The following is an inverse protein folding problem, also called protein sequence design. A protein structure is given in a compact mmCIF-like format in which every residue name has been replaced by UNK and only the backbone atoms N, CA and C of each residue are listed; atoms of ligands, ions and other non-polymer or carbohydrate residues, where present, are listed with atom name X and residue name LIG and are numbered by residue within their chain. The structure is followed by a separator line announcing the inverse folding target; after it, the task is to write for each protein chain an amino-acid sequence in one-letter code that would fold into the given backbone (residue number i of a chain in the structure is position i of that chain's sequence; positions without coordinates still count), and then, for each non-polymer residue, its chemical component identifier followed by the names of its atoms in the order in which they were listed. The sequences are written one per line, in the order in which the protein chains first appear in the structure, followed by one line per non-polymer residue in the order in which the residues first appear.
data_IF_435594612798
#
_entry.id   IF_435594612798
#
_cell.length_a   1.000
_cell.length_b   1.000
_cell.length_c   1.000
_cell.angle_alpha   90.00
_cell.angle_beta   90.00
_cell.angle_gamma   90.00
#
_symmetry.space_group_name_H-M   'P 1'
#
loop_
_entity.id
_entity.type
_entity.pdbx_description
1 polymer ?
#
# COMPACT_ATOMS: atom_id res chain seq x y z
N UNK A 1 -29.62 -21.69 -25.71
CA UNK A 1 -29.72 -22.61 -24.50
C UNK A 1 -31.04 -21.76 -23.53
N UNK A 2 -32.14 -22.13 -23.71
CA UNK A 2 -33.09 -22.18 -22.66
C UNK A 2 -32.86 -21.81 -21.25
N UNK A 3 -32.44 -21.18 -20.72
CA UNK A 3 -32.98 -20.31 -19.27
C UNK A 3 -34.85 -20.55 -18.44
N UNK A 4 -34.82 -21.77 -17.97
CA UNK A 4 -36.26 -21.86 -16.92
C UNK A 4 -35.52 -21.19 -15.65
N UNK A 5 -36.62 -20.01 -15.24
CA UNK A 5 -36.70 -19.64 -13.71
C UNK A 5 -37.07 -20.83 -12.89
N UNK A 6 -36.95 -20.48 -11.65
CA UNK A 6 -38.05 -20.73 -10.91
C UNK A 6 -37.92 -19.69 -9.53
N UNK A 7 -39.45 -19.92 -9.18
CA UNK A 7 -40.18 -18.93 -8.47
C UNK A 7 -40.23 -19.12 -7.12
N UNK A 8 -40.01 -18.30 -5.67
CA UNK A 8 -40.22 -18.26 -4.68
C UNK A 8 -39.82 -19.41 -3.38
N UNK A 9 -39.25 -18.92 -2.74
CA UNK A 9 -39.81 -19.14 -1.00
C UNK A 9 -40.24 -17.45 -0.63
N UNK A 10 -41.06 -17.49 -0.05
CA UNK A 10 -41.61 -15.90 0.95
C UNK A 10 -41.54 -15.94 1.88
N UNK A 11 -40.87 -14.78 2.31
CA UNK A 11 -40.47 -14.45 3.73
C UNK A 11 -41.44 -13.37 3.97
N UNK A 12 -42.30 -12.90 4.70
CA UNK A 12 -42.96 -11.67 5.30
C UNK A 12 -42.16 -11.37 5.99
N UNK A 13 -41.53 -10.05 6.08
CA UNK A 13 -40.87 -9.34 7.12
C UNK A 13 -40.81 -7.60 6.72
N UNK A 14 -41.40 -6.72 7.49
CA UNK A 14 -41.31 -4.98 7.58
C UNK A 14 -40.64 -4.29 6.15
N UNK A 15 -40.88 -3.46 5.32
CA UNK A 15 -40.54 -2.54 4.85
C UNK A 15 -39.51 -1.73 5.28
N UNK A 16 -38.10 -1.81 4.62
CA UNK A 16 -37.25 -1.18 4.67
C UNK A 16 -37.03 -0.89 3.32
N UNK A 17 -37.03 0.86 2.67
CA UNK A 17 -36.43 0.28 1.38
C UNK A 17 -35.24 0.26 0.66
N UNK A 18 -34.76 -0.44 0.77
CA UNK A 18 -33.25 -0.78 -0.29
C UNK A 18 -33.21 -0.73 -1.03
N UNK A 19 -32.35 0.06 -1.72
CA UNK A 19 -31.65 0.39 -3.05
C UNK A 19 -31.27 -0.61 -3.48
N UNK A 20 -31.40 -1.77 -4.22
CA UNK A 20 -31.21 -3.09 -5.00
C UNK A 20 -30.31 -2.10 -6.05
N UNK A 21 -29.03 -2.12 -5.97
CA UNK A 21 -28.38 -1.91 -7.30
C UNK A 21 -28.07 -3.06 -7.61
N UNK A 22 -28.68 -2.77 -8.66
CA UNK A 22 -28.13 -4.79 -9.87
C UNK A 22 -26.93 -4.33 -10.99
N UNK A 23 -25.51 -4.61 -10.95
CA UNK A 23 -24.62 -4.45 -11.28
C UNK A 23 -24.21 -6.10 -12.52
N UNK A 24 -23.76 -5.94 -13.61
CA UNK A 24 -23.20 -6.89 -14.14
C UNK A 24 -21.53 -6.82 -15.00
N UNK A 25 -20.90 -7.97 -15.19
CA UNK A 25 -19.67 -7.61 -15.66
C UNK A 25 -19.74 -8.30 -17.20
N UNK A 26 -19.44 -8.33 -18.00
CA UNK A 26 -19.13 -8.93 -19.73
C UNK A 26 -17.79 -8.68 -20.63
N UNK A 27 -17.75 -9.70 -20.85
CA UNK A 27 -16.52 -9.50 -21.79
C UNK A 27 -16.95 -10.15 -23.32
N UNK A 28 -16.36 -9.05 -24.25
CA UNK A 28 -16.68 -9.09 -25.42
C UNK A 28 -15.16 -8.43 -26.12
N UNK A 29 -14.48 -9.62 -26.93
CA UNK A 29 -12.68 -8.66 -28.04
C UNK A 29 -12.30 -8.03 -26.96
N UNK A 30 -11.59 -8.93 -25.90
CA UNK A 30 -10.67 -8.35 -25.19
C UNK A 30 -10.86 -7.66 -24.60
N UNK A 31 -12.25 -6.50 -24.27
CA UNK A 31 -12.73 -5.61 -23.69
C UNK A 31 -13.61 -6.41 -22.21
N UNK A 32 -13.69 -5.37 -20.78
CA UNK A 32 -14.37 -5.78 -19.93
C UNK A 32 -15.43 -4.66 -20.11
N UNK A 33 -16.76 -5.19 -19.95
CA UNK A 33 -18.12 -3.84 -19.73
C UNK A 33 -18.39 -3.68 -18.34
N UNK A 34 -18.51 -2.77 -17.67
CA UNK A 34 -19.52 -2.34 -16.59
C UNK A 34 -20.72 -1.87 -16.48
N UNK A 35 -21.49 -2.11 -16.31
CA UNK A 35 -23.23 -1.15 -15.84
C UNK A 35 -23.44 -1.58 -14.39
N UNK A 36 -24.11 -0.43 -14.21
CA UNK A 36 -24.90 -0.26 -12.41
C UNK A 36 -26.22 0.21 -13.23
N UNK A 37 -27.24 -0.66 -12.50
CA UNK A 37 -28.56 -0.03 -12.35
C UNK A 37 -29.33 0.22 -11.00
N UNK A 38 -29.87 1.16 -10.91
CA UNK A 38 -30.49 2.10 -9.59
C UNK A 38 -32.28 1.72 -9.50
N UNK A 39 -32.47 1.55 -10.42
CA UNK A 39 -34.21 1.06 -10.54
C UNK A 39 -34.65 0.05 -10.94
N UNK A 40 -35.30 -1.00 -10.69
CA UNK A 40 -35.90 -2.69 -10.49
C UNK A 40 -36.39 -2.51 -11.65
N UNK A 41 -35.71 -3.58 -12.46
CA UNK A 41 -36.02 -4.22 -14.01
C UNK A 41 -37.27 -3.77 -14.39
N UNK A 42 -38.58 -4.02 -13.74
CA UNK A 42 -39.91 -3.88 -14.36
C UNK A 42 -40.60 -2.49 -14.30
N UNK A 43 -39.55 -1.23 -14.34
CA UNK A 43 -39.80 0.03 -14.64
C UNK A 43 -39.17 0.50 -16.40
N UNK A 44 -39.01 -0.48 -16.69
CA UNK A 44 -37.74 -0.22 -18.33
C UNK A 44 -38.58 -0.52 -19.31
N UNK A 45 -39.04 0.14 -20.49
CA UNK A 45 -39.81 -0.45 -21.44
C UNK A 45 -39.08 -0.92 -22.65
N UNK A 46 -37.61 -0.48 -22.60
CA UNK A 46 -36.95 -0.86 -23.81
C UNK A 46 -35.32 -0.68 -23.44
N UNK A 47 -34.41 -1.65 -24.36
CA UNK A 47 -33.48 -1.99 -24.08
C UNK A 47 -33.15 -2.02 -25.33
N UNK A 48 -31.98 -1.25 -26.23
CA UNK A 48 -31.44 -1.41 -27.78
C UNK A 48 -30.19 -1.71 -27.30
N UNK A 49 -29.25 -2.45 -27.95
CA UNK A 49 -27.99 -2.40 -28.05
C UNK A 49 -28.11 -2.67 -29.88
N UNK A 50 -27.36 -1.52 -30.15
CA UNK A 50 -26.55 -1.66 -31.40
C UNK A 50 -25.45 -1.78 -31.17
N UNK A 51 -24.88 -2.85 -32.56
CA UNK A 51 -23.56 -3.06 -32.63
C UNK A 51 -22.37 -1.55 -32.69
N UNK A 52 -22.71 -0.51 -32.97
CA UNK A 52 -21.56 0.94 -32.92
C UNK A 52 -22.13 1.61 -31.81
N UNK A 53 -21.24 1.63 -30.68
CA UNK A 53 -20.70 2.15 -29.36
C UNK A 53 -21.78 2.64 -28.66
N UNK A 54 -23.06 2.28 -28.63
CA UNK A 54 -24.17 2.62 -27.80
C UNK A 54 -24.45 1.71 -26.61
N UNK A 55 -24.97 2.02 -25.29
CA UNK A 55 -26.20 1.72 -24.66
C UNK A 55 -26.88 2.73 -24.18
N UNK A 56 -27.98 3.24 -24.91
CA UNK A 56 -29.32 3.96 -24.31
C UNK A 56 -30.11 2.97 -23.39
N UNK A 57 -30.29 3.47 -22.33
CA UNK A 57 -31.34 3.09 -21.75
C UNK A 57 -32.45 3.61 -20.61
N UNK A 58 -33.55 4.47 -21.03
CA UNK A 58 -34.48 5.30 -21.22
C UNK A 58 -35.02 4.23 -20.07
N UNK A 59 -35.38 5.39 -18.94
CA UNK A 59 -36.79 5.03 -17.57
C UNK A 59 -37.66 6.19 -17.96
N UNK A 60 -39.04 5.42 -17.92
CA UNK A 60 -40.18 5.98 -17.89
C UNK A 60 -40.20 7.85 -16.73
N UNK A 61 -38.84 7.98 -16.11
CA UNK A 61 -39.13 8.77 -14.89
C UNK A 61 -38.22 10.09 -15.24
N UNK A 62 -37.79 10.32 -16.45
CA UNK A 62 -36.99 11.25 -16.94
C UNK A 62 -35.62 10.95 -16.39
N UNK A 63 -35.03 9.72 -16.22
CA UNK A 63 -33.83 10.13 -16.24
C UNK A 63 -32.65 9.20 -17.22
N UNK A 64 -31.91 9.74 -17.94
CA UNK A 64 -31.32 9.35 -19.01
C UNK A 64 -30.03 9.04 -18.87
N UNK A 65 -29.64 7.75 -18.60
CA UNK A 65 -28.36 7.34 -18.68
C UNK A 65 -27.44 6.92 -20.15
N UNK A 66 -25.73 7.76 -19.97
CA UNK A 66 -25.66 7.34 -21.46
C UNK A 66 -24.32 6.89 -20.93
N UNK A 67 -23.81 5.62 -21.34
CA UNK A 67 -22.30 5.02 -21.05
C UNK A 67 -21.91 5.55 -22.10
N UNK A 68 -20.33 6.06 -21.97
CA UNK A 68 -19.37 6.27 -23.41
C UNK A 68 -18.06 5.17 -23.51
N UNK A 69 -17.75 5.54 -24.41
CA UNK A 69 -16.37 5.05 -24.98
C UNK A 69 -15.73 6.28 -25.47
N UNK A 70 -14.29 6.29 -25.58
CA UNK A 70 -13.55 6.37 -26.60
C UNK A 70 -11.98 6.10 -26.46
N UNK A 71 -11.69 5.47 -27.24
CA UNK A 71 -10.46 5.26 -27.78
C UNK A 71 -10.29 5.97 -29.28
N UNK A 72 -9.93 7.24 -29.55
CA UNK A 72 -8.94 7.86 -30.90
C UNK A 72 -9.07 9.56 -30.43
N UNK A 73 -7.50 10.09 -30.09
CA UNK A 73 -7.06 11.17 -29.62
C UNK A 73 -7.45 12.09 -28.99
N UNK A 74 -7.12 11.86 -28.03
CA UNK A 74 -6.39 12.96 -27.35
C UNK A 74 -6.87 14.16 -26.54
N UNK A 75 -8.12 14.27 -26.40
CA UNK A 75 -9.24 15.26 -25.29
C UNK A 75 -9.96 14.29 -25.14
N UNK A 76 -9.76 14.99 -23.13
CA UNK A 76 -10.99 14.65 -22.87
C UNK A 76 -11.86 16.05 -22.36
N UNK A 77 -13.43 15.78 -22.50
CA UNK A 77 -14.32 16.73 -21.73
C UNK A 77 -15.73 15.97 -21.53
N UNK A 78 -15.58 16.46 -19.78
CA UNK A 78 -16.75 16.05 -19.13
C UNK A 78 -18.00 17.60 -19.50
N UNK A 79 -19.02 16.56 -19.98
CA UNK A 79 -20.06 16.89 -20.14
C UNK A 79 -21.73 16.64 -19.39
N UNK A 80 -21.64 17.28 -18.31
CA UNK A 80 -22.96 16.99 -17.55
C UNK A 80 -23.69 17.76 -18.06
N UNK A 81 -25.21 17.23 -18.73
CA UNK A 81 -26.15 17.62 -18.97
C UNK A 81 -27.62 17.73 -17.24
N UNK A 82 -27.62 18.76 -16.91
CA UNK A 82 -28.49 18.96 -15.95
C UNK A 82 -30.14 19.12 -16.83
N UNK A 83 -30.90 18.22 -15.62
CA UNK A 83 -32.51 18.79 -16.72
C UNK A 83 -33.12 19.96 -15.83
N UNK A 84 -33.21 20.53 -16.80
CA UNK A 84 -34.01 22.18 -16.98
C UNK A 84 -34.79 22.26 -15.52
N UNK A 85 -34.36 23.12 -14.54
CA UNK A 85 -35.38 23.33 -13.37
C UNK A 85 -36.51 24.02 -13.63
N UNK A 86 -37.82 23.56 -14.53
CA UNK A 86 -39.38 25.15 -14.47
C UNK A 86 -39.61 24.29 -13.46
N UNK A 87 -39.81 25.29 -12.24
CA UNK A 87 -40.85 25.62 -11.50
C UNK A 87 -40.60 26.77 -11.12
N UNK A 88 -41.62 27.23 -11.36
CA UNK A 88 -43.17 27.39 -11.39
C UNK A 88 -43.30 29.58 -10.87
N UNK A 89 -43.70 29.80 -10.87
CA UNK A 89 -43.95 31.27 -10.35
C UNK A 89 -44.93 31.42 -9.00
N UNK A 90 -43.97 32.73 -8.22
CA UNK A 90 -44.68 33.27 -6.91
C UNK A 90 -44.42 34.79 -7.02
N UNK A 91 -45.56 35.89 -6.98
CA UNK A 91 -45.07 37.05 -7.24
C UNK A 91 -44.36 37.41 -5.35
N UNK A 92 -43.90 38.79 -5.07
CA UNK A 92 -44.40 40.36 -5.02
C UNK A 92 -43.42 40.67 -5.31
N UNK A 93 -43.31 41.75 -5.18
CA UNK A 93 -42.81 43.23 -5.87
C UNK A 93 -41.98 43.83 -4.85
N UNK A 94 -41.03 44.29 -5.04
CA UNK A 94 -40.42 45.74 -4.91
C UNK A 94 -38.89 46.54 -5.39
N UNK A 95 -39.07 46.98 -6.05
CA UNK A 95 -38.00 48.86 -6.31
C UNK A 95 -36.83 48.23 -6.65
N UNK A 96 -36.92 48.45 -8.57
CA UNK A 96 -35.68 49.68 -8.72
C UNK A 96 -34.11 49.76 -8.19
N UNK A 97 -33.33 49.32 -9.23
CA UNK A 97 -32.49 50.71 -9.80
C UNK A 97 -31.93 50.21 -10.62
N UNK A 98 -30.69 51.17 -11.87
CA UNK A 98 -30.90 51.19 -13.43
C UNK A 98 -29.74 50.20 -13.50
N UNK A 99 -29.16 50.22 -14.90
CA UNK A 99 -28.72 49.96 -15.71
C UNK A 99 -26.99 49.86 -15.68
N UNK A 100 -26.08 48.65 -15.93
CA UNK A 100 -25.21 48.57 -16.44
C UNK A 100 -25.09 47.87 -17.74
N UNK A 101 -25.08 47.96 -19.23
CA UNK A 101 -24.95 47.07 -20.07
C UNK A 101 -23.09 46.90 -19.76
N UNK A 102 -23.03 45.33 -19.40
CA UNK A 102 -21.78 44.63 -20.10
C UNK A 102 -21.80 43.28 -20.62
N UNK A 103 -21.41 43.17 -22.08
CA UNK A 103 -20.77 42.16 -22.62
C UNK A 103 -20.35 41.04 -21.87
N UNK A 104 -20.96 39.48 -22.52
CA UNK A 104 -20.31 38.31 -21.77
C UNK A 104 -19.25 38.30 -22.14
N UNK A 105 -18.56 37.87 -20.78
CA UNK A 105 -16.93 37.59 -21.05
C UNK A 105 -16.93 36.13 -22.02
N UNK A 106 -15.77 36.46 -23.29
CA UNK A 106 -15.46 35.27 -24.43
C UNK A 106 -14.98 34.49 -23.24
N UNK A 107 -14.96 33.39 -23.06
CA UNK A 107 -14.40 32.27 -22.72
C UNK A 107 -12.77 32.13 -23.24
N UNK A 108 -12.10 32.54 -22.70
CA UNK A 108 -10.25 31.59 -23.25
C UNK A 108 -10.21 30.77 -22.82
N UNK A 109 -10.24 29.80 -23.85
CA UNK A 109 -9.44 28.53 -24.49
C UNK A 109 -8.20 29.25 -23.96
N UNK A 110 -7.64 28.84 -22.60
CA UNK A 110 -5.93 28.74 -22.22
C UNK A 110 -5.88 27.14 -21.83
N UNK A 111 -4.90 26.93 -23.26
CA UNK A 111 -3.21 26.54 -23.15
C UNK A 111 -2.87 25.40 -22.78
N UNK A 112 -2.96 23.88 -23.95
CA UNK A 112 -2.27 22.79 -23.53
C UNK A 112 -1.81 22.41 -22.22
N UNK A 113 -2.10 21.13 -21.97
CA UNK A 113 -1.73 20.25 -20.64
C UNK A 113 -0.65 19.31 -21.36
N UNK A 114 0.62 19.25 -21.20
CA UNK A 114 1.44 18.58 -21.35
C UNK A 114 1.74 17.34 -21.45
N UNK A 115 2.01 16.42 -22.92
CA UNK A 115 1.52 14.81 -22.44
C UNK A 115 2.47 13.86 -21.99
N UNK A 116 1.90 13.25 -20.84
CA UNK A 116 1.99 12.71 -19.85
C UNK A 116 1.38 12.33 -18.52
N UNK A 117 0.38 13.45 -17.92
CA UNK A 117 0.02 12.85 -17.01
C UNK A 117 -0.86 12.28 -16.65
N UNK A 118 -1.03 10.81 -16.11
CA UNK A 118 -1.73 9.60 -15.85
C UNK A 118 -2.73 10.67 -14.86
N UNK A 119 -4.06 10.86 -15.09
CA UNK A 119 -4.68 11.39 -13.69
C UNK A 119 -5.76 9.98 -13.73
N UNK A 120 -5.40 9.54 -12.28
CA UNK A 120 -6.14 8.79 -11.47
C UNK A 120 -7.57 9.18 -11.16
N UNK A 121 -8.80 8.91 -11.88
CA UNK A 121 -9.51 9.29 -11.45
C UNK A 121 -10.39 8.58 -10.96
N UNK A 122 -10.79 9.30 -9.00
CA UNK A 122 -11.12 8.76 -8.02
C UNK A 122 -12.41 8.96 -8.09
N UNK A 123 -13.32 7.99 -8.60
CA UNK A 123 -15.21 8.63 -8.64
C UNK A 123 -15.51 8.76 -7.61
N UNK A 124 -15.38 9.55 -6.74
CA UNK A 124 -16.33 10.51 -4.98
C UNK A 124 -17.82 10.48 -5.96
N UNK A 125 -18.90 9.03 -5.88
CA UNK A 125 -19.90 9.85 -5.85
C UNK A 125 -20.77 10.12 -4.78
N UNK A 126 -20.95 11.60 -4.42
CA UNK A 126 -21.65 12.06 -3.53
C UNK A 126 -23.45 12.19 -3.85
N UNK A 127 -23.64 11.37 -2.96
CA UNK A 127 -25.47 11.43 -3.16
C UNK A 127 -25.95 11.80 -1.83
N UNK A 128 -26.38 12.79 -1.57
CA UNK A 128 -27.51 13.52 -0.54
C UNK A 128 -26.32 13.60 0.88
N UNK A 129 -25.72 13.77 0.56
CA UNK A 129 -24.48 14.19 1.40
C UNK A 129 -23.50 12.67 2.32
N UNK A 130 -23.92 11.36 1.87
CA UNK A 130 -23.47 10.13 2.26
C UNK A 130 -22.41 9.98 0.98
N UNK A 131 -21.17 9.77 1.70
CA UNK A 131 -20.26 9.11 0.59
C UNK A 131 -20.73 7.43 -0.12
N UNK A 132 -21.65 7.41 -1.28
CA UNK A 132 -21.54 5.96 -1.67
C UNK A 132 -20.60 5.45 -2.06
N UNK A 133 -19.84 4.92 -1.25
CA UNK A 133 -18.76 3.83 -1.96
C UNK A 133 -19.22 2.46 -2.88
N UNK A 134 -18.84 2.88 -4.10
CA UNK A 134 -18.94 1.95 -4.95
C UNK A 134 -17.93 0.86 -4.52
N UNK A 135 -18.79 -0.16 -4.23
CA UNK A 135 -18.27 -1.33 -3.91
C UNK A 135 -16.48 -1.64 -4.99
N UNK A 136 -15.25 -1.41 -5.14
CA UNK A 136 -14.13 -1.27 -5.37
C UNK A 136 -13.66 -2.28 -5.10
N UNK A 137 -13.98 -2.80 -3.73
CA UNK A 137 -13.05 -4.15 -3.16
C UNK A 137 -12.97 -5.28 -3.86
N UNK A 138 -14.07 -5.84 -4.90
CA UNK A 138 -13.87 -7.10 -5.88
C UNK A 138 -13.24 -6.82 -6.54
N UNK A 139 -12.52 -5.92 -7.59
CA UNK A 139 -12.14 -5.11 -7.93
C UNK A 139 -10.25 -5.59 -8.04
N UNK A 140 -9.95 -4.84 -6.52
CA UNK A 140 -9.02 -4.79 -5.61
C UNK A 140 -8.60 -6.49 -5.44
N UNK A 141 -9.11 -7.52 -5.18
CA UNK A 141 -9.55 -8.80 -4.81
C UNK A 141 -9.14 -9.71 -6.34
N UNK A 142 -9.55 -9.16 -7.26
CA UNK A 142 -9.68 -9.16 -8.35
C UNK A 142 -8.14 -9.44 -9.09
N UNK A 143 -7.41 -7.96 -9.17
CA UNK A 143 -6.54 -7.19 -9.60
C UNK A 143 -5.06 -8.08 -8.82
N UNK A 144 -5.67 -8.21 -7.30
CA UNK A 144 -4.56 -9.08 -6.17
C UNK A 144 -3.96 -10.44 -7.08
N UNK A 145 -5.75 -10.99 -7.09
CA UNK A 145 -5.38 -12.74 -7.40
C UNK A 145 -4.18 -12.58 -8.62
N UNK A 146 -4.61 -12.13 -9.47
CA UNK A 146 -4.30 -12.26 -10.85
C UNK A 146 -2.92 -11.86 -11.22
N UNK A 147 -2.23 -10.38 -10.42
CA UNK A 147 -1.33 -10.14 -10.18
C UNK A 147 -0.25 -11.71 -9.25
N UNK A 148 -0.46 -11.96 -8.06
CA UNK A 148 -0.03 -12.76 -7.71
C UNK A 148 0.15 -14.00 -8.40
N UNK A 149 -0.91 -14.58 -9.04
CA UNK A 149 -1.06 -15.81 -10.29
C UNK A 149 0.37 -15.44 -11.69
N UNK A 150 0.22 -14.71 -11.57
CA UNK A 150 1.27 -13.97 -12.66
C UNK A 150 2.79 -13.65 -12.09
N UNK A 151 3.04 -13.54 -10.98
CA UNK A 151 3.91 -13.46 -10.19
C UNK A 151 4.88 -15.07 -9.76
N UNK A 152 3.97 -16.08 -9.11
CA UNK A 152 3.81 -16.96 -9.10
C UNK A 152 4.56 -18.04 -10.50
N UNK A 153 3.71 -18.15 -11.19
CA UNK A 153 4.07 -18.65 -12.85
C UNK A 153 5.30 -18.11 -13.70
N UNK A 154 5.52 -16.72 -13.44
CA UNK A 154 6.91 -16.06 -14.07
C UNK A 154 8.05 -16.63 -12.78
N UNK A 155 8.13 -16.93 -11.58
CA UNK A 155 8.60 -17.57 -11.16
C UNK A 155 8.99 -18.90 -11.21
N UNK A 156 8.34 -19.46 -11.58
CA UNK A 156 8.14 -20.80 -11.68
C UNK A 156 8.77 -21.03 -13.10
N UNK A 157 8.24 -20.46 -13.80
CA UNK A 157 8.75 -19.91 -15.54
C UNK A 157 10.76 -20.18 -15.06
N UNK A 158 11.09 -19.28 -14.81
CA UNK A 158 12.52 -18.99 -14.70
C UNK A 158 13.25 -20.17 -14.00
N UNK A 159 12.75 -20.58 -13.01
CA UNK A 159 13.21 -21.91 -12.29
C UNK A 159 13.18 -23.06 -13.51
N UNK A 160 12.46 -23.60 -14.18
CA UNK A 160 12.43 -24.32 -15.21
C UNK A 160 13.27 -24.10 -16.11
N UNK A 161 13.66 -22.60 -16.72
CA UNK A 161 14.40 -22.77 -17.62
C UNK A 161 15.90 -22.31 -17.25
N UNK A 162 15.61 -22.13 -15.98
CA UNK A 162 17.42 -22.08 -15.47
C UNK A 162 17.98 -23.47 -15.26
N UNK A 163 16.64 -25.03 -14.81
CA UNK A 163 17.13 -26.05 -14.67
C UNK A 163 17.61 -26.74 -16.03
N UNK A 164 17.25 -26.52 -17.41
CA UNK A 164 17.52 -26.79 -18.89
C UNK A 164 18.95 -26.39 -19.06
N UNK A 165 19.12 -25.10 -18.37
CA UNK A 165 20.50 -24.23 -18.73
C UNK A 165 20.13 -23.20 -19.87
N UNK A 166 18.81 -22.69 -20.15
CA UNK A 166 18.45 -21.90 -20.74
C UNK A 166 18.74 -20.04 -20.29
N UNK A 167 18.84 -20.03 -18.86
CA UNK A 167 19.13 -18.88 -17.81
C UNK A 167 20.22 -19.08 -16.91
N UNK A 168 20.63 -18.50 -16.90
CA UNK A 168 22.63 -18.95 -16.15
C UNK A 168 21.86 -18.06 -14.63
N UNK A 169 21.21 -19.03 -14.03
CA UNK A 169 20.79 -18.77 -12.58
C UNK A 169 21.66 -19.22 -11.69
N UNK A 170 22.53 -18.89 -10.77
CA UNK A 170 22.93 -19.42 -9.34
C UNK A 170 21.86 -20.39 -8.67
N UNK A 171 22.13 -21.37 -7.75
CA UNK A 171 22.04 -21.75 -6.38
C UNK A 171 21.59 -20.88 -5.51
N UNK A 172 22.28 -19.80 -5.37
CA UNK A 172 21.53 -18.49 -4.47
C UNK A 172 20.81 -18.11 -4.90
N UNK A 173 20.43 -17.82 -6.19
CA UNK A 173 19.30 -17.02 -7.45
C UNK A 173 17.79 -17.79 -7.31
N UNK A 174 18.01 -19.10 -7.25
CA UNK A 174 17.20 -20.26 -6.97
C UNK A 174 16.73 -20.11 -5.77
N UNK A 175 17.64 -20.14 -4.45
CA UNK A 175 17.08 -19.82 -3.52
C UNK A 175 16.27 -18.14 -3.36
N UNK A 176 16.50 -17.28 -3.61
CA UNK A 176 15.55 -15.78 -3.50
C UNK A 176 14.39 -15.95 -4.05
N UNK A 177 14.47 -17.02 -5.15
CA UNK A 177 13.43 -16.75 -6.24
C UNK A 177 12.15 -17.78 -5.33
N UNK A 178 12.78 -19.20 -4.42
CA UNK A 178 11.95 -20.00 -3.44
C UNK A 178 11.51 -19.00 -2.45
N UNK A 179 12.38 -18.24 -1.99
CA UNK A 179 11.86 -17.39 -0.68
C UNK A 179 10.32 -16.40 -1.10
N UNK A 180 10.85 -15.76 -2.25
CA UNK A 180 10.03 -15.10 -2.80
C UNK A 180 8.20 -15.63 -3.35
N UNK A 181 8.66 -16.76 -3.20
CA UNK A 181 7.21 -17.59 -3.81
C UNK A 181 6.58 -17.35 -2.71
N UNK A 182 7.55 -18.33 -1.68
CA UNK A 182 6.84 -18.31 -0.64
C UNK A 182 5.73 -17.15 0.14
N UNK A 183 6.76 -16.57 -0.41
CA UNK A 183 6.08 -15.32 0.42
C UNK A 183 4.95 -15.14 0.13
N UNK A 184 5.11 -15.06 -1.42
CA UNK A 184 3.77 -14.44 -2.56
C UNK A 184 2.68 -15.37 -2.16
N UNK A 185 2.59 -16.95 -1.88
CA UNK A 185 1.90 -17.67 -1.15
C UNK A 185 1.57 -17.55 0.22
N UNK A 186 1.72 -16.87 0.68
CA UNK A 186 1.50 -16.88 2.43
C UNK A 186 0.60 -15.41 2.52
N UNK A 187 0.49 -14.77 1.34
CA UNK A 187 -0.13 -13.51 1.54
C UNK A 187 -1.23 -13.66 0.53
N UNK A 188 -1.30 -14.80 -0.88
CA UNK A 188 -2.15 -15.36 -1.03
C UNK A 188 -2.87 -15.97 -0.55
N UNK A 189 -2.78 -17.08 0.62
CA UNK A 189 -3.41 -17.84 1.56
C UNK A 189 -3.75 -16.92 2.62
N UNK A 190 -3.37 -16.23 3.09
CA UNK A 190 -4.07 -15.01 4.02
C UNK A 190 -5.38 -14.22 3.38
N UNK A 191 -4.87 -13.70 2.16
CA UNK A 191 -6.07 -13.06 1.57
C UNK A 191 -7.45 -14.00 1.38
N UNK A 192 -6.76 -15.17 1.16
CA UNK A 192 -8.18 -16.51 0.18
C UNK A 192 -8.59 -16.85 1.94
N UNK A 193 -8.15 -16.65 2.99
CA UNK A 193 -8.48 -17.24 4.47
C UNK A 193 -9.86 -16.06 5.41
N UNK A 194 -9.62 -14.78 4.52
CA UNK A 194 -10.23 -13.90 5.44
C UNK A 194 -11.87 -13.90 5.13
N UNK A 195 -12.27 -13.71 6.30
CA UNK A 195 -13.52 -13.17 6.00
C UNK A 195 -14.25 -12.37 4.98
N UNK A 196 -15.71 -12.20 4.52
CA UNK A 196 -16.39 -11.59 3.50
C UNK A 196 -16.37 -10.21 4.45
N UNK A 197 -16.43 -10.21 5.70
CA UNK A 197 -16.51 -8.67 6.21
C UNK A 197 -15.49 -8.33 6.44
N UNK A 198 -14.21 -8.74 6.50
CA UNK A 198 -12.87 -8.08 6.92
C UNK A 198 -12.37 -7.68 5.33
N UNK A 199 -12.87 -8.11 4.15
CA UNK A 199 -12.69 -8.37 3.21
C UNK A 199 -13.58 -6.97 2.39
N UNK A 200 -14.76 -6.67 2.89
CA UNK A 200 -15.16 -5.43 2.46
C UNK A 200 -14.71 -4.28 2.85
N UNK A 201 -13.59 -4.61 4.03
CA UNK A 201 -13.24 -2.94 5.23
C UNK A 201 -12.31 -2.19 4.08
N UNK A 202 -12.44 -0.85 3.89
CA UNK A 202 -11.71 0.47 3.35
C UNK A 202 -10.37 0.41 3.56
N UNK A 203 -9.81 -0.48 4.95
CA UNK A 203 -8.71 -0.69 5.71
C UNK A 203 -8.15 -1.80 4.77
N UNK A 204 -8.66 -2.94 4.55
CA UNK A 204 -8.30 -3.91 4.03
C UNK A 204 -7.59 -3.74 2.82
N UNK A 205 -8.82 -2.86 1.84
CA UNK A 205 -8.36 -3.03 0.88
C UNK A 205 -7.41 -2.25 -0.23
N UNK A 206 -6.94 -0.96 0.94
CA UNK A 206 -6.05 -0.33 0.06
C UNK A 206 -4.72 -0.73 0.95
N UNK A 207 -4.74 -2.01 2.14
CA UNK A 207 -3.71 -2.18 2.34
C UNK A 207 -3.28 -3.23 1.14
N UNK A 208 -4.16 -4.18 0.58
CA UNK A 208 -4.23 -5.13 -0.50
C UNK A 208 -3.87 -4.58 -1.64
N UNK A 209 -3.92 -3.26 -1.83
CA UNK A 209 -3.67 -2.27 -3.03
C UNK A 209 -2.11 -2.36 -2.90
N UNK A 210 -1.71 -1.79 -1.85
CA UNK A 210 -0.78 -1.55 -1.79
C UNK A 210 0.17 -2.82 -1.94
N UNK A 211 0.13 -3.69 -1.88
CA UNK A 211 0.89 -5.13 -1.69
C UNK A 211 0.75 -5.52 -3.42
N UNK A 212 -0.33 -5.21 -3.82
CA UNK A 212 -0.73 -5.64 -5.33
C UNK A 212 0.15 -4.30 -6.20
N UNK A 213 0.42 -3.54 -6.29
CA UNK A 213 1.06 -2.21 -6.59
C UNK A 213 3.06 -3.22 -6.18
N UNK A 214 3.23 -3.37 -5.50
CA UNK A 214 4.69 -3.81 -4.75
C UNK A 214 4.48 -5.34 -5.91
N UNK A 215 3.58 -6.41 -5.47
CA UNK A 215 3.53 -7.54 -7.03
C UNK A 215 3.89 -7.26 -8.22
N UNK A 216 3.23 -5.99 -8.48
CA UNK A 216 3.57 -5.22 -9.75
C UNK A 216 4.77 -5.04 -10.27
N UNK A 217 5.77 -4.47 -9.40
CA UNK A 217 7.24 -4.01 -9.17
C UNK A 217 7.50 -5.31 -9.17
N UNK A 218 7.63 -6.58 -8.66
CA UNK A 218 7.99 -7.59 -8.38
C UNK A 218 7.45 -8.51 -10.11
N UNK A 219 6.51 -8.48 -10.40
CA UNK A 219 6.39 -8.92 -12.07
C UNK A 219 7.20 -8.37 -12.88
N UNK A 220 7.20 -7.02 -13.08
CA UNK A 220 8.30 -6.19 -13.78
C UNK A 220 9.75 -6.30 -13.62
N UNK A 221 9.63 -6.66 -12.76
CA UNK A 221 11.36 -6.98 -12.51
C UNK A 221 11.68 -8.46 -13.00
N UNK A 222 11.07 -9.47 -12.61
CA UNK A 222 10.62 -10.94 -12.86
C UNK A 222 10.71 -11.05 -14.70
N UNK A 223 10.31 -10.26 -15.41
CA UNK A 223 9.88 -10.03 -16.76
C UNK A 223 11.78 -9.51 -17.46
N UNK A 224 11.91 -8.72 -16.70
CA UNK A 224 13.25 -8.16 -17.22
C UNK A 224 14.45 -9.03 -17.13
N UNK A 225 14.35 -9.79 -15.73
CA UNK A 225 15.61 -11.03 -15.44
C UNK A 225 15.09 -12.47 -16.82
N UNK A 226 14.26 -12.66 -16.50
CA UNK A 226 13.48 -13.49 -17.85
C UNK A 226 13.80 -13.13 -19.25
N UNK A 227 14.15 -12.13 -19.70
CA UNK A 227 14.22 -11.93 -20.70
C UNK A 227 15.94 -10.78 -21.04
N UNK A 228 16.67 -11.34 -19.94
CA UNK A 228 18.10 -11.39 -19.54
C UNK A 228 18.69 -9.81 -19.46
N UNK A 229 17.63 -8.95 -19.52
CA UNK A 229 17.96 -7.19 -19.34
C UNK A 229 18.13 -6.77 -17.87
N UNK A 230 18.01 -8.11 -16.74
CA UNK A 230 18.93 -7.31 -15.67
C UNK A 230 19.24 -8.99 -14.87
N UNK A 231 19.74 -9.32 -14.06
CA UNK A 231 20.01 -9.95 -13.17
C UNK A 231 19.71 -10.27 -11.79
N UNK A 232 19.49 -11.60 -11.16
CA UNK A 232 19.41 -11.47 -9.54
C UNK A 232 20.34 -11.25 -8.70
N UNK A 233 20.47 -10.01 -7.97
CA UNK A 233 21.55 -9.50 -7.03
C UNK A 233 21.29 -9.28 -5.62
N UNK A 234 22.25 -9.54 -4.88
CA UNK A 234 21.89 -9.59 -3.21
C UNK A 234 20.75 -8.79 -3.22
N UNK A 235 20.08 -7.19 -4.46
CA UNK A 235 19.59 -6.66 -3.65
C UNK A 235 18.25 -6.76 -3.89
N UNK A 236 17.89 -8.04 -5.07
CA UNK A 236 16.67 -8.92 -4.84
C UNK A 236 15.99 -9.13 -4.00
N UNK A 237 16.32 -9.80 -2.72
CA UNK A 237 16.00 -9.49 -1.29
C UNK A 237 15.10 -8.42 -0.94
N UNK A 238 15.30 -7.37 -1.11
CA UNK A 238 14.33 -6.44 -1.26
C UNK A 238 12.62 -6.33 -1.05
N UNK A 239 12.43 -6.78 -2.49
CA UNK A 239 10.82 -7.55 -2.70
C UNK A 239 10.59 -8.26 -2.31
N UNK A 240 11.60 -9.43 -1.43
CA UNK A 240 10.33 -10.33 -0.63
C UNK A 240 10.21 -9.53 0.43
N UNK A 241 11.29 -9.14 1.14
CA UNK A 241 11.64 -8.50 2.25
C UNK A 241 10.29 -7.65 2.35
N UNK A 242 9.79 -6.67 1.33
CA UNK A 242 8.65 -6.00 1.08
C UNK A 242 7.28 -6.74 1.35
N UNK A 243 7.43 -7.46 1.03
CA UNK A 243 6.38 -8.49 0.57
C UNK A 243 6.21 -8.47 1.86
N UNK A 244 7.28 -9.45 2.58
CA UNK A 244 7.24 -10.49 3.47
C UNK A 244 6.76 -9.26 4.95
N UNK A 245 7.00 -7.92 4.83
CA UNK A 245 6.53 -6.80 5.67
C UNK A 245 5.36 -6.06 5.63
N UNK A 246 4.80 -6.53 4.55
CA UNK A 246 2.68 -6.31 4.29
C UNK A 246 2.36 -7.87 4.42
N UNK A 247 2.91 -8.99 4.38
CA UNK A 247 2.31 -9.49 5.40
C UNK A 247 2.04 -9.95 6.74
N UNK A 248 2.92 -9.41 7.39
CA UNK A 248 3.05 -9.54 8.84
C UNK A 248 1.96 -8.46 9.11
N UNK A 249 2.28 -7.24 8.66
CA UNK A 249 1.06 -6.17 8.73
C UNK A 249 -0.71 -6.47 8.09
N UNK A 250 -0.52 -7.29 7.20
CA UNK A 250 -1.89 -7.44 6.85
C UNK A 250 -1.91 -8.73 7.83
N UNK A 251 -1.38 -9.47 8.46
CA UNK A 251 -1.87 -10.74 9.73
C UNK A 251 -1.84 -9.74 10.89
N UNK A 252 -1.19 -8.86 11.13
CA UNK A 252 -1.18 -8.36 12.21
C UNK A 252 -2.60 -7.39 12.55
N UNK A 253 -2.49 -7.06 11.61
CA UNK A 253 -4.00 -6.09 11.67
C UNK A 253 -5.79 -6.87 11.22
N UNK A 254 -5.29 -7.81 10.44
CA UNK A 254 -6.63 -8.66 10.01
C UNK A 254 -6.54 -10.12 10.12
N UNK A 255 -5.92 -10.40 11.70
CA UNK A 255 -5.63 -12.18 12.06
C UNK A 255 -6.75 -13.51 10.84
N UNK A 256 -5.57 -14.51 10.52
CA UNK A 256 -6.62 -15.30 9.89
C UNK A 256 -7.64 -15.90 10.73
N UNK A 257 -9.25 -16.11 10.03
CA UNK A 257 -9.93 -16.04 10.99
C UNK A 257 -10.28 -15.20 11.73
N UNK A 258 -10.48 -14.11 12.23
CA UNK A 258 -10.90 -13.17 13.04
C UNK A 258 -12.61 -13.35 12.43
N UNK A 259 -13.16 -13.56 13.68
CA UNK A 259 -14.33 -13.13 13.07
C UNK A 259 -15.10 -11.81 13.38
N UNK A 260 -14.29 -10.90 13.71
CA UNK A 260 -14.70 -9.14 13.84
C UNK A 260 -13.24 -8.84 13.48
N UNK A 261 -13.65 -7.54 13.58
CA UNK A 261 -12.38 -6.92 12.91
C UNK A 261 -11.99 -5.97 14.53
N UNK A 262 -10.75 -6.19 14.42
CA UNK A 262 -10.49 -5.80 16.15
C UNK A 262 -10.45 -4.27 16.19
N UNK A 263 -10.76 -3.46 17.14
CA UNK A 263 -10.32 -1.87 17.42
C UNK A 263 -8.59 -1.90 17.05
N UNK A 264 -8.34 -0.47 15.95
CA UNK A 264 -6.82 -0.25 15.47
C UNK A 264 -6.30 -0.24 17.16
N UNK A 265 -6.42 0.52 17.80
CA UNK A 265 -5.85 1.12 19.19
C UNK A 265 -5.35 -0.20 19.99
N UNK A 266 -6.34 -1.27 19.84
CA UNK A 266 -6.06 -2.75 20.91
C UNK A 266 -5.08 -3.40 20.34
N UNK A 267 -4.35 -3.46 18.80
CA UNK A 267 -3.18 -3.80 18.43
C UNK A 267 -1.43 -2.77 19.01
N UNK A 268 -1.84 -1.89 19.69
CA UNK A 268 -1.05 -1.14 20.39
C UNK A 268 -0.53 -2.02 21.11
N UNK A 269 0.55 -2.27 21.97
CA UNK A 269 0.82 -3.48 23.04
C UNK A 269 1.06 -2.05 23.98
N UNK A 270 1.40 -1.06 23.78
CA UNK A 270 1.71 -0.19 24.82
C UNK A 270 0.53 0.64 25.55
N UNK A 271 0.40 0.78 26.42
CA UNK A 271 -1.12 1.37 27.13
C UNK A 271 -1.31 2.89 26.58
N UNK A 272 0.10 3.61 26.71
CA UNK A 272 -0.16 5.11 27.01
C UNK A 272 -0.10 5.36 25.24
N UNK A 273 1.15 4.74 24.86
CA UNK A 273 0.89 4.70 22.84
C UNK A 273 -0.37 4.96 21.91
N UNK A 274 -1.15 3.74 23.00
CA UNK A 274 -2.78 3.54 22.49
C UNK A 274 -3.23 4.52 23.01
N UNK A 275 -3.18 5.24 24.05
CA UNK A 275 -4.29 6.45 24.30
C UNK A 275 -4.04 7.71 23.72
N UNK A 276 -2.62 7.15 22.89
CA UNK A 276 -2.04 8.93 22.16
C UNK A 276 -2.41 8.71 20.64
N UNK A 277 -2.96 7.24 20.42
CA UNK A 277 -3.26 6.58 18.87
C UNK A 277 -4.60 7.20 19.04
N UNK A 278 -5.57 7.03 20.37
CA UNK A 278 -7.00 7.07 20.60
C UNK A 278 -7.38 8.49 20.51
N UNK A 279 -6.57 9.30 21.56
CA UNK A 279 -6.62 11.24 21.35
C UNK A 279 -6.24 11.63 19.99
N UNK A 280 -5.58 11.39 19.13
CA UNK A 280 -5.10 11.97 17.89
C UNK A 280 -5.47 11.23 17.08
N UNK A 281 -6.01 10.28 16.39
CA UNK A 281 -6.71 9.77 15.23
C UNK A 281 -7.87 8.53 15.64
N UNK A 282 -8.68 8.36 16.49
CA UNK A 282 -9.46 7.58 17.35
C UNK A 282 -9.53 6.38 16.79
N UNK A 283 -10.34 6.02 15.79
CA UNK A 283 -10.72 4.55 15.27
C UNK A 283 -9.88 4.52 13.78
N UNK A 284 -8.81 5.38 13.44
CA UNK A 284 -8.51 5.16 12.14
C UNK A 284 -7.27 3.78 11.95
N UNK A 285 -7.36 3.26 11.55
CA UNK A 285 -6.52 2.37 11.01
C UNK A 285 -5.26 2.72 10.46
N UNK A 286 -4.87 3.92 10.18
CA UNK A 286 -3.88 4.17 9.10
C UNK A 286 -4.03 5.85 8.85
N UNK A 287 -2.59 6.57 9.16
CA UNK A 287 -2.37 8.04 8.83
C UNK A 287 -1.31 8.16 7.86
N UNK A 288 -1.30 9.36 7.54
CA UNK A 288 -0.38 10.08 6.60
C UNK A 288 1.60 9.97 7.26
N UNK A 289 2.41 9.72 6.85
CA UNK A 289 3.49 10.11 7.54
C UNK A 289 3.48 11.48 7.83
N UNK A 290 3.43 12.42 7.28
CA UNK A 290 2.99 13.76 8.18
C UNK A 290 2.66 13.67 9.48
N UNK A 291 1.52 13.52 9.55
CA UNK A 291 0.37 13.11 10.93
C UNK A 291 1.35 12.47 11.58
N UNK A 292 1.81 11.58 11.75
CA UNK A 292 3.05 10.67 12.12
C UNK A 292 4.05 11.76 12.82
N UNK A 293 4.78 12.62 11.92
CA UNK A 293 6.15 13.39 12.40
C UNK A 293 5.45 14.43 13.30
N UNK A 294 4.05 14.66 12.99
CA UNK A 294 3.44 15.75 13.94
C UNK A 294 2.89 15.13 15.30
N UNK A 295 2.27 14.10 15.02
CA UNK A 295 2.05 13.61 16.40
C UNK A 295 3.58 12.78 17.23
N UNK A 296 4.50 12.52 16.94
CA UNK A 296 5.56 12.12 17.50
C UNK A 296 6.16 13.12 18.48
N UNK A 297 6.42 14.71 17.32
CA UNK A 297 7.01 15.89 17.82
C UNK A 297 5.81 16.45 18.82
N UNK A 298 4.57 16.43 19.24
CA UNK A 298 3.87 16.85 19.39
C UNK A 298 3.73 16.06 21.40
N UNK A 299 3.22 14.25 20.76
CA UNK A 299 2.67 13.98 21.77
C UNK A 299 3.77 12.81 22.72
N UNK A 300 4.62 12.44 21.33
CA UNK A 300 5.86 11.58 21.99
C UNK A 300 7.19 11.96 22.82
N UNK A 301 7.59 13.13 22.20
CA UNK A 301 8.55 13.83 22.40
C UNK A 301 8.46 14.69 23.73
N UNK A 302 9.19 14.43 24.87
CA UNK A 302 9.04 15.26 26.01
C UNK A 302 8.88 16.21 25.82
N UNK A 303 7.86 17.38 26.71
CA UNK A 303 8.09 18.76 26.30
C UNK A 303 9.10 19.57 26.52
N UNK A 304 10.12 20.61 25.68
CA UNK A 304 11.38 20.57 25.86
C UNK A 304 12.74 20.06 25.72
N UNK A 305 12.52 19.07 25.12
CA UNK A 305 13.18 18.64 23.76
C UNK A 305 13.27 18.92 22.44
N UNK A 306 14.42 18.92 21.74
CA UNK A 306 14.14 19.28 20.11
C UNK A 306 12.85 18.39 19.82
N UNK A 307 12.58 18.89 18.31
CA UNK A 307 11.96 18.14 17.43
C UNK A 307 12.70 17.29 16.35
N UNK A 308 12.36 16.30 15.85
CA UNK A 308 13.15 15.12 15.24
C UNK A 308 13.65 16.16 14.14
N UNK A 309 15.33 15.89 14.00
CA UNK A 309 15.81 16.34 12.96
C UNK A 309 15.20 16.03 11.74
N UNK A 310 16.07 16.35 10.52
CA UNK A 310 15.50 16.00 9.30
C UNK A 310 16.23 14.62 9.09
N UNK A 311 17.46 14.41 9.79
CA UNK A 311 18.37 13.25 9.55
C UNK A 311 17.22 12.23 10.05
N UNK A 312 16.67 12.18 11.04
CA UNK A 312 15.90 11.76 11.80
C UNK A 312 14.35 11.04 11.01
N UNK A 313 13.60 12.29 10.70
CA UNK A 313 12.82 12.26 9.72
C UNK A 313 12.80 11.53 8.73
N UNK A 314 14.22 11.62 7.94
CA UNK A 314 14.37 10.50 6.64
C UNK A 314 14.61 9.10 6.96
N UNK A 315 15.02 9.01 7.89
CA UNK A 315 15.48 7.37 8.71
C UNK A 315 14.05 6.96 8.90
N UNK A 316 13.39 8.02 9.96
CA UNK A 316 11.85 7.27 10.31
C UNK A 316 11.13 7.28 9.01
N UNK A 317 11.24 7.09 8.12
CA UNK A 317 10.13 7.35 7.01
C UNK A 317 11.28 6.08 6.06
N UNK A 318 12.05 5.95 6.03
CA UNK A 318 12.92 4.82 5.95
C UNK A 318 12.25 3.50 6.73
N UNK A 319 12.48 3.85 7.92
CA UNK A 319 11.99 2.34 8.48
C UNK A 319 10.79 2.35 8.36
N UNK A 320 9.69 2.60 8.59
CA UNK A 320 7.89 2.53 8.34
C UNK A 320 7.57 2.32 6.77
N UNK A 321 8.22 3.36 6.02
CA UNK A 321 7.75 3.74 4.67
C UNK A 321 8.69 3.05 3.69
N UNK A 322 9.37 2.83 3.60
CA UNK A 322 10.38 1.96 2.73
C UNK A 322 9.64 0.89 1.93
N UNK A 323 10.05 0.31 0.72
CA UNK A 323 9.78 1.72 -0.55
C UNK A 323 8.64 2.40 -0.63
N UNK A 324 8.70 3.67 -0.11
CA UNK A 324 7.39 4.50 -0.44
C UNK A 324 5.97 4.22 -0.40
N UNK A 325 5.25 4.22 0.34
CA UNK A 325 4.38 4.18 1.19
C UNK A 325 3.91 5.35 1.93
N UNK A 326 2.57 6.50 1.94
CA UNK A 326 2.53 7.47 2.87
C UNK A 326 1.43 6.82 3.92
N UNK A 327 1.36 5.49 4.13
CA UNK A 327 0.35 5.19 5.32
C UNK A 327 0.91 4.67 6.33
N UNK A 328 0.62 5.15 7.20
CA UNK A 328 1.92 4.42 8.54
C UNK A 328 0.25 3.70 9.11
N UNK A 329 0.24 2.73 9.46
CA UNK A 329 -0.76 2.03 9.89
C UNK A 329 -0.41 1.86 11.60
N UNK A 330 -1.98 1.07 12.27
CA UNK A 330 -1.04 0.72 13.54
C UNK A 330 0.10 -0.18 14.49
N UNK A 331 -0.19 -1.10 12.71
CA UNK A 331 0.83 -2.04 13.26
C UNK A 331 2.01 -1.33 12.82
N UNK A 332 2.63 0.17 12.38
CA UNK A 332 3.79 0.41 12.04
C UNK A 332 4.57 1.05 13.04
N UNK A 333 3.23 2.36 13.50
CA UNK A 333 3.22 2.94 14.77
C UNK A 333 3.64 1.88 16.31
N UNK A 334 3.35 0.58 16.35
CA UNK A 334 3.11 -0.37 17.22
C UNK A 334 4.39 -0.21 17.27
N UNK A 335 5.20 -1.06 16.09
CA UNK A 335 6.30 -1.64 15.82
C UNK A 335 7.77 -0.26 16.33
N UNK A 336 7.41 0.96 16.56
CA UNK A 336 8.30 2.13 16.49
C UNK A 336 8.63 2.20 17.79
N UNK A 337 7.22 1.85 18.68
CA UNK A 337 7.20 1.94 19.98
C UNK A 337 7.79 0.99 20.82
N UNK A 338 7.06 0.04 20.35
CA UNK A 338 8.09 -1.67 20.74
C UNK A 338 9.99 -1.40 20.73
N UNK A 339 10.03 -0.73 19.36
CA UNK A 339 12.01 -0.70 19.07
C UNK A 339 12.22 0.23 20.10
N UNK A 340 11.58 1.34 20.40
CA UNK A 340 12.01 2.68 20.52
C UNK A 340 11.89 3.24 22.09
N UNK A 341 10.98 2.64 22.37
CA UNK A 341 10.19 2.83 23.58
C UNK A 341 9.49 4.37 23.03
N UNK A 342 8.20 4.26 24.34
CA UNK A 342 7.42 5.54 23.71
C UNK A 342 8.44 7.24 24.92
N UNK A 343 8.43 7.04 26.04
CA UNK A 343 9.27 8.22 26.84
C UNK A 343 10.53 8.67 25.92
N UNK A 344 11.79 7.56 26.14
CA UNK A 344 12.54 7.55 25.43
C UNK A 344 12.87 7.35 24.38
N UNK A 345 11.75 7.78 23.67
CA UNK A 345 11.80 7.79 21.99
C UNK A 345 12.74 8.52 21.05
N UNK A 346 13.21 9.56 21.46
CA UNK A 346 13.96 10.79 20.78
C UNK A 346 15.36 10.56 20.75
N UNK A 347 15.74 10.22 22.28
CA UNK A 347 16.76 9.44 22.55
C UNK A 347 17.30 8.10 21.72
N UNK A 348 16.82 6.78 22.09
CA UNK A 348 16.76 5.93 21.54
C UNK A 348 16.51 6.06 20.07
N UNK A 349 16.30 6.82 19.33
CA UNK A 349 15.92 7.06 18.10
C UNK A 349 17.14 7.48 17.70
N UNK A 350 17.50 8.68 18.34
CA UNK A 350 18.59 9.66 17.30
C UNK A 350 20.24 8.62 17.52
N UNK A 351 20.03 7.98 18.71
CA UNK A 351 21.28 6.94 18.56
C UNK A 351 20.83 5.71 17.42
N UNK A 352 19.65 5.50 17.20
CA UNK A 352 19.74 4.71 15.51
C UNK A 352 20.42 5.90 14.15
N UNK A 353 19.89 6.88 14.19
CA UNK A 353 19.72 8.03 13.19
C UNK A 353 21.48 8.50 13.00
N UNK A 354 22.23 8.55 14.07
CA UNK A 354 23.28 8.94 14.08
C UNK A 354 24.78 8.05 15.00
N UNK A 355 24.02 7.30 15.33
CA UNK A 355 25.27 5.95 15.64
C UNK A 355 25.20 5.46 14.23
N UNK A 356 26.90 5.13 14.20
CA UNK A 356 27.32 4.28 13.26
C UNK A 356 26.62 2.68 13.14
N UNK A 357 26.98 2.07 12.53
CA UNK A 357 26.46 0.36 12.20
C UNK A 357 24.93 0.07 12.20
N UNK A 358 24.15 1.53 12.08
CA UNK A 358 22.83 0.41 11.61
C UNK A 358 22.84 0.69 9.50
N UNK A 359 22.74 -0.38 9.01
CA UNK A 359 23.35 -0.59 7.72
C UNK A 359 21.65 -0.97 6.71
N UNK A 360 20.36 -0.58 7.57
CA UNK A 360 18.99 -0.81 6.89
C UNK A 360 18.60 -2.29 6.50
N UNK A 361 18.70 -2.70 4.77
CA UNK A 361 18.20 -3.21 4.85
C UNK A 361 19.43 -4.19 4.02
N UNK A 362 20.16 -4.79 4.29
CA UNK A 362 21.37 -5.85 4.19
C UNK A 362 21.12 -7.37 4.67
N UNK A 363 21.41 -8.44 3.52
CA UNK A 363 21.36 -9.33 3.90
C UNK A 363 22.98 -10.03 4.91
N UNK A 364 22.84 -11.31 5.45
CA UNK A 364 23.49 -12.01 6.11
C UNK A 364 24.68 -12.09 5.24
N UNK A 365 25.04 -12.01 4.05
CA UNK A 365 25.87 -12.05 3.42
C UNK A 365 27.11 -10.81 3.54
N UNK A 366 26.53 -9.73 3.04
CA UNK A 366 26.83 -8.71 3.09
C UNK A 366 27.46 -7.69 4.64
N UNK A 367 26.51 -8.60 5.49
CA UNK A 367 26.91 -8.36 6.96
C UNK A 367 28.17 -9.05 7.49
N UNK A 368 28.37 -10.20 6.44
CA UNK A 368 29.45 -11.23 7.02
C UNK A 368 30.48 -10.32 6.45
N UNK A 369 30.40 -9.63 5.10
CA UNK A 369 31.68 -9.10 4.33
C UNK A 369 32.04 -7.64 4.89
N UNK A 370 31.31 -7.26 6.02
CA UNK A 370 31.27 -5.36 6.52
C UNK A 370 31.95 -6.09 7.99
N UNK A 371 31.62 -7.12 8.59
CA UNK A 371 32.16 -7.65 9.68
C UNK A 371 33.26 -8.00 9.06
N UNK A 372 33.89 -8.91 8.18
CA UNK A 372 35.48 -9.70 8.01
C UNK A 372 36.23 -8.70 7.89
N UNK A 373 35.42 -7.63 7.60
CA UNK A 373 36.57 -6.21 7.07
C UNK A 373 36.88 -5.51 8.37
N UNK A 374 36.17 -5.28 9.12
CA UNK A 374 36.58 -4.80 10.42
C UNK A 374 37.95 -5.31 10.70
N UNK A 375 38.65 -4.38 11.36
CA UNK A 375 39.94 -4.25 12.13
C UNK A 375 39.09 -4.24 13.66
N UNK A 376 38.14 -3.94 13.86
CA UNK A 376 37.87 -4.37 15.41
C UNK A 376 37.80 -5.68 15.90
N UNK A 377 38.23 -6.37 17.08
CA UNK A 377 37.93 -7.75 17.44
C UNK A 377 36.52 -8.26 17.65
N UNK A 378 35.65 -7.16 18.01
CA UNK A 378 34.26 -7.28 18.64
C UNK A 378 33.57 -6.23 18.03
N UNK A 379 33.29 -6.48 16.38
CA UNK A 379 32.57 -6.03 16.09
C UNK A 379 31.14 -6.32 15.91
N UNK A 380 30.13 -5.23 16.03
CA UNK A 380 28.76 -5.52 16.04
C UNK A 380 28.07 -4.49 14.61
N UNK A 381 27.09 -4.83 13.76
CA UNK A 381 26.06 -4.15 13.43
C UNK A 381 24.56 -4.40 13.59
N UNK A 382 23.35 -3.28 13.13
CA UNK A 382 22.16 -3.98 13.26
C UNK A 382 21.57 -3.87 12.05
N UNK A 383 20.43 -4.27 11.38
CA UNK A 383 19.69 -4.35 10.19
C UNK A 383 18.52 -4.63 10.52
N UNK A 384 17.28 -4.35 9.49
CA UNK A 384 16.30 -4.88 9.54
C UNK A 384 16.36 -6.28 9.36
N UNK A 385 15.44 -7.14 10.03
CA UNK A 385 15.44 -8.60 10.29
C UNK A 385 14.55 -9.42 8.94
N UNK A 386 15.49 -9.46 8.18
CA UNK A 386 14.19 -10.60 6.72
C UNK A 386 13.40 -11.25 7.04
N UNK A 387 13.63 -12.34 7.84
CA UNK A 387 12.58 -13.33 8.37
C UNK A 387 11.64 -12.46 9.34
N UNK A 388 11.76 -11.73 9.84
CA UNK A 388 10.89 -11.14 10.86
C UNK A 388 11.00 -9.52 10.96
N UNK A 389 10.42 -9.78 10.24
CA UNK A 389 10.54 -7.38 9.60
C UNK A 389 10.11 -6.30 10.91
N UNK A 390 9.37 -7.29 11.86
CA UNK A 390 9.26 -6.56 13.07
C UNK A 390 10.16 -6.61 14.08
N UNK A 391 11.26 -7.04 13.75
CA UNK A 391 12.09 -6.87 14.50
C UNK A 391 13.51 -6.66 13.79
N UNK A 392 14.82 -6.36 14.71
CA UNK A 392 16.18 -5.94 14.14
C UNK A 392 17.02 -7.20 14.34
N UNK A 393 17.67 -7.14 13.49
CA UNK A 393 18.83 -8.00 13.84
C UNK A 393 20.24 -7.79 13.16
N UNK A 394 20.83 -8.23 14.35
CA UNK A 394 22.34 -8.03 14.68
C UNK A 394 23.51 -8.72 14.30
N UNK A 395 24.41 -8.65 13.54
CA UNK A 395 25.30 -9.18 13.45
C UNK A 395 26.53 -9.01 14.02
N UNK A 396 27.83 -9.85 14.42
CA UNK A 396 28.44 -9.46 15.21
C UNK A 396 29.40 -10.38 15.12
N UNK A 397 30.88 -10.25 15.42
CA UNK A 397 32.00 -10.72 15.47
C UNK A 397 32.39 -11.70 17.07
N UNK A 398 32.49 -13.42 17.13
CA UNK A 398 32.17 -13.55 18.50
C UNK A 398 33.98 -13.48 19.11
N UNK A 399 33.75 -13.89 19.97
CA UNK A 399 35.46 -13.92 20.68
C UNK A 399 36.14 -15.14 20.47
N UNK A 400 36.00 -15.84 19.69
CA UNK A 400 36.25 -16.87 18.78
C UNK A 400 36.80 -16.60 17.23
N UNK A 401 36.70 -15.27 16.90
CA UNK A 401 36.46 -14.73 15.77
C UNK A 401 35.04 -15.03 14.62
N UNK A 402 34.04 -15.83 15.04
CA UNK A 402 33.08 -16.29 13.93
C UNK A 402 32.17 -15.00 14.20
N UNK A 403 31.34 -15.14 12.55
CA UNK A 403 29.88 -13.83 12.55
C UNK A 403 29.19 -14.64 12.82
N UNK A 404 28.18 -14.39 14.07
CA UNK A 404 27.38 -14.39 14.64
C UNK A 404 25.71 -13.67 14.25
N UNK A 405 24.72 -14.30 14.44
CA UNK A 405 23.62 -12.95 14.48
C UNK A 405 22.87 -13.43 15.28
N UNK A 406 22.07 -12.33 16.12
CA UNK A 406 20.75 -12.50 16.71
C UNK A 406 19.72 -11.46 16.45
N UNK A 407 18.37 -11.68 16.83
CA UNK A 407 17.57 -10.46 16.79
C UNK A 407 16.41 -10.01 17.84
N UNK A 408 16.56 -8.68 18.28
CA UNK A 408 15.88 -8.17 19.51
C UNK A 408 14.53 -8.76 19.82
N UNK A 409 14.87 -9.83 20.19
CA UNK A 409 13.29 -10.70 20.61
C UNK A 409 13.51 -11.35 21.65
N UNK A 410 12.79 -11.50 22.85
CA UNK A 410 12.77 -12.07 24.38
C UNK A 410 12.44 -13.56 23.62
N UNK A 411 11.97 -14.46 25.48
CA UNK A 411 11.77 -15.63 25.21
C UNK A 411 10.63 -15.98 24.55
N UNK A 412 9.79 -15.14 24.74
CA UNK A 412 8.00 -15.21 24.79
C UNK A 412 8.16 -14.63 23.28
N UNK A 413 9.03 -13.94 22.61
CA UNK A 413 8.68 -13.02 21.02
C UNK A 413 8.06 -12.57 20.67
N UNK A 414 8.57 -11.17 21.93
CA UNK A 414 8.35 -9.85 21.85
C UNK A 414 9.30 -9.07 21.36
N UNK A 415 9.12 -7.75 21.18
CA UNK A 415 10.50 -6.71 21.13
C UNK A 415 11.03 -6.45 21.76
N UNK A 416 12.66 -6.50 22.16
CA UNK A 416 13.39 -5.82 23.18
C UNK A 416 13.75 -4.49 22.25
N UNK A 417 13.32 -3.62 23.17
CA UNK A 417 13.82 -2.23 22.93
C UNK A 417 15.14 -2.13 22.29
N UNK A 418 15.79 -1.44 21.64
CA UNK A 418 17.18 -1.65 20.85
C UNK A 418 18.08 -1.12 21.82
N UNK A 419 18.30 -0.30 22.31
CA UNK A 419 18.88 0.26 23.25
C UNK A 419 19.02 -0.60 24.60
N UNK A 420 18.36 -0.96 25.08
CA UNK A 420 18.57 -2.19 26.18
C UNK A 420 18.42 -3.20 25.39
N UNK A 421 18.60 -4.15 24.55
CA UNK A 421 19.17 -4.74 23.86
C UNK A 421 20.32 -4.79 23.49
N UNK A 422 21.08 -3.73 22.92
CA UNK A 422 22.57 -3.51 22.36
C UNK A 422 23.42 -3.39 24.24
N UNK A 423 22.50 -2.67 25.56
CA UNK A 423 23.22 -2.87 26.57
C UNK A 423 23.52 -4.24 27.06
N UNK A 424 22.45 -5.01 27.05
CA UNK A 424 22.19 -6.49 27.49
C UNK A 424 23.25 -7.05 26.88
N UNK A 425 23.32 -7.27 25.78
CA UNK A 425 24.29 -8.01 24.61
C UNK A 425 25.66 -7.79 24.25
N UNK A 426 25.53 -6.79 24.22
CA UNK A 426 26.80 -6.16 23.10
C UNK A 426 27.65 -5.21 24.35
N UNK A 427 27.96 -4.95 25.63
CA UNK A 427 28.29 -3.63 25.86
C UNK A 427 30.09 -3.71 25.73
N UNK A 428 30.83 -4.45 25.43
CA UNK A 428 31.56 -4.95 25.19
C UNK A 428 32.35 -4.54 23.63
N UNK A 429 31.03 -4.58 22.99
CA UNK A 429 31.49 -4.81 21.27
C UNK A 429 31.37 -3.04 20.98
N UNK A 430 31.98 -3.43 19.69
CA UNK A 430 32.49 -1.65 18.92
C UNK A 430 31.48 -1.74 17.64
N UNK A 431 30.64 -0.73 17.69
CA UNK A 431 29.92 -0.51 16.32
C UNK A 431 30.42 0.05 15.25
N UNK A 432 30.07 -0.90 14.09
CA UNK A 432 31.03 -1.09 13.20
C UNK A 432 30.69 0.57 12.14
N UNK A 433 31.73 1.47 11.85
CA UNK A 433 31.75 2.60 11.20
C UNK A 433 31.21 2.40 9.83
N UNK A 434 29.94 1.93 9.62
CA UNK A 434 29.12 2.09 8.46
C UNK A 434 27.83 2.82 8.25
N UNK A 435 27.49 4.23 7.87
CA UNK A 435 25.97 4.41 8.08
C UNK A 435 25.36 4.11 6.74
N UNK A 436 23.87 4.36 6.87
CA UNK A 436 22.92 4.46 5.95
C UNK A 436 22.76 5.45 4.81
N UNK A 437 23.23 5.19 3.72
CA UNK A 437 23.14 6.84 2.82
C UNK A 437 21.88 6.93 2.64
N UNK A 438 21.29 7.76 3.46
CA UNK A 438 19.88 8.28 3.24
C UNK A 438 19.56 8.90 1.91
N UNK A 439 20.67 10.22 1.99
CA UNK A 439 20.83 10.83 0.84
C UNK A 439 20.72 10.58 -0.37
N UNK A 440 21.80 9.50 -0.44
CA UNK A 440 21.42 8.40 -1.80
C UNK A 440 20.13 8.03 -2.32
N UNK A 441 19.60 7.45 -0.91
CA UNK A 441 18.42 6.76 -0.89
C UNK A 441 17.19 7.87 -1.22
N UNK A 442 17.38 8.87 -0.82
CA UNK A 442 16.50 9.88 -0.88
C UNK A 442 16.58 10.92 -2.74
N UNK A 443 18.00 11.34 -2.53
CA UNK A 443 17.91 12.42 -3.26
C UNK A 443 17.99 12.25 -5.09
N UNK A 444 18.20 10.88 -5.04
CA UNK A 444 18.14 10.23 -6.75
C UNK A 444 16.41 10.41 -7.55
N UNK A 445 15.37 10.95 -6.72
CA UNK A 445 14.32 10.98 -7.08
C UNK A 445 13.22 12.27 -6.52
N UNK A 446 12.96 13.12 -7.71
CA UNK A 446 11.45 13.83 -6.99
C UNK A 446 10.38 13.49 -7.58
N UNK A 447 10.62 11.99 -7.81
CA UNK A 447 8.97 11.56 -7.71
C UNK A 447 9.50 9.95 -8.05
N UNK A 448 8.46 9.50 -6.76
CA UNK A 448 8.31 7.58 -6.78
C UNK A 448 9.58 7.29 -6.99
N UNK A 449 10.25 6.38 -6.09
CA UNK A 449 11.20 5.40 -6.69
C UNK A 449 10.64 3.96 -6.10
N UNK A 450 10.37 3.74 -7.37
CA UNK A 450 9.79 2.11 -7.65
C UNK A 450 11.17 1.07 -6.33
N UNK A 451 10.92 -0.13 -6.04
CA UNK A 451 11.81 -1.21 -5.68
C UNK A 451 12.99 -1.59 -6.67
N UNK A 452 12.51 -1.36 -7.82
CA UNK A 452 12.93 -1.98 -9.35
C UNK A 452 14.51 -0.90 -9.24
N UNK A 453 14.38 0.63 -8.87
CA UNK A 453 15.27 1.41 -8.99
C UNK A 453 16.29 1.18 -7.79
N UNK A 454 15.97 0.96 -6.67
CA UNK A 454 16.57 0.81 -5.62
C UNK A 454 17.41 -0.69 -5.52
N UNK A 455 16.62 -1.85 -5.99
CA UNK A 455 17.60 -3.51 -6.43
C UNK A 455 18.72 -2.94 -7.40
N UNK A 456 18.60 -1.88 -8.54
CA UNK A 456 19.46 -1.60 -9.67
C UNK A 456 20.73 -0.50 -9.24
N UNK A 457 20.28 0.43 -8.11
CA UNK A 457 20.99 1.23 -8.07
C UNK A 457 22.10 1.29 -7.10
N UNK A 458 21.97 0.16 -5.86
CA UNK A 458 22.40 0.03 -4.95
C UNK A 458 23.62 -1.23 -5.34
N UNK A 459 23.74 -1.69 -6.50
CA UNK A 459 24.69 -2.61 -7.21
C UNK A 459 26.37 -1.61 -7.23
N UNK A 460 26.70 -0.80 -6.64
CA UNK A 460 28.14 0.02 -6.45
C UNK A 460 28.06 0.74 -5.40
N UNK A 461 29.06 -0.36 -4.42
CA UNK A 461 29.74 0.34 -3.22
C UNK A 461 30.82 -0.67 -3.23
N UNK A 462 32.07 -0.62 -4.08
CA UNK A 462 33.15 -1.11 -3.74
C UNK A 462 33.81 -1.08 -2.95
#
# INVERSE_FOLDING_TARGET
MTYTGSQNGQISGAADSHVTTYGGLWVQDDQIWAFFLTEPLNKWSHLSINETDFILILSESRHICVGWRSATKGKYTTTIVQPDTHLSESNEKTEATETNEKEPPDFLIGEDLEEGTEVSIQTNLFWNGEMTIINTTPQYLLSFFTTSTNVRECILTIRQEASVGYLPIGKEDRCRLGFLNDTVKLITDLVSSQSQEVRLTIPFAMLLQNVSTRMEDVLVTLKRIKRLETTITGNFDIFELKLRSHWEELTSLFPPNASSISSPWSLISDVEASGIWIKSFGDDYYITFEQLVKTVNIEVIAAGDEALTDRMVKCLRYLVNFPEDDMITTYKFNQLVCLFGLHDFRKNFQNLTEVKGFCGLINRIEAYEILSKSADPLPFLFRISRTEPRFFAFSYRNPKGQICHRVNKDREGHPIQVETFIRKYFPNYKIVDKHLDLDRIFNETSSINPLSKYASSAGYCH
#
